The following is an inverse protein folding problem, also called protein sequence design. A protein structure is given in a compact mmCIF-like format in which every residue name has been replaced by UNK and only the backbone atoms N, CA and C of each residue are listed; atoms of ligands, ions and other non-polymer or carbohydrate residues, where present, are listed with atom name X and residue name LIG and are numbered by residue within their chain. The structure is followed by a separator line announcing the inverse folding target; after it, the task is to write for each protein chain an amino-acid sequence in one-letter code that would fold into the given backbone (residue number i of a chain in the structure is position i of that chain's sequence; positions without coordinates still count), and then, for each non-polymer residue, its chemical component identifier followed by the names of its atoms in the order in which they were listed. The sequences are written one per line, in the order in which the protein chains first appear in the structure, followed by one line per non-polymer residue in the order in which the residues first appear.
data_IF_154947281583
#
_entry.id   IF_154947281583
#
_cell.length_a   1.000
_cell.length_b   1.000
_cell.length_c   1.000
_cell.angle_alpha   90.00
_cell.angle_beta   90.00
_cell.angle_gamma   90.00
#
_symmetry.space_group_name_H-M   'P 1'
#
loop_
_entity.id
_entity.type
_entity.pdbx_description
1 polymer ?
#
# COMPACT_ATOMS: atom_id res chain seq x y z
N UNK A 1 9.42 -17.08 -9.97
CA UNK A 1 9.80 -16.93 -8.80
C UNK A 1 9.15 -18.10 -7.75
N UNK A 2 10.09 -18.40 -7.36
CA UNK A 2 9.91 -19.50 -6.13
C UNK A 2 9.25 -19.16 -5.37
N UNK A 3 8.31 -20.26 -5.05
CA UNK A 3 7.65 -20.07 -3.54
C UNK A 3 8.08 -19.87 -2.68
N UNK A 4 8.26 -18.61 -1.26
CA UNK A 4 8.81 -18.37 -0.34
C UNK A 4 8.51 -19.92 0.53
N UNK A 5 9.90 -20.17 1.18
CA UNK A 5 9.62 -21.33 2.50
C UNK A 5 8.31 -20.83 3.24
N UNK A 6 8.30 -19.51 4.03
CA UNK A 6 7.42 -19.37 5.16
C UNK A 6 6.59 -18.14 4.31
N UNK A 7 5.25 -18.34 4.96
CA UNK A 7 4.18 -17.04 4.70
C UNK A 7 3.21 -16.99 5.95
N UNK A 8 2.96 -15.48 5.52
CA UNK A 8 2.39 -14.72 7.02
C UNK A 8 0.77 -15.65 7.32
N UNK A 9 0.28 -16.37 6.48
CA UNK A 9 -0.25 -17.67 6.78
C UNK A 9 0.04 -18.73 7.70
N UNK A 10 1.30 -18.93 7.55
CA UNK A 10 1.39 -20.39 8.65
C UNK A 10 1.56 -19.69 9.71
N UNK A 11 2.29 -17.80 10.25
CA UNK A 11 2.29 -17.50 11.67
C UNK A 11 1.07 -17.13 11.91
N UNK A 12 0.17 -16.60 11.35
CA UNK A 12 -1.61 -17.25 11.84
C UNK A 12 -1.78 -17.58 12.34
N UNK A 13 -1.76 -18.97 11.12
CA UNK A 13 -2.49 -19.97 11.67
C UNK A 13 -1.90 -21.35 12.71
N UNK A 14 -0.48 -20.46 12.80
CA UNK A 14 0.19 -21.42 14.11
C UNK A 14 -0.16 -20.59 15.86
N UNK A 15 -0.16 -19.39 15.59
CA UNK A 15 0.03 -18.78 16.98
C UNK A 15 -1.34 -17.62 16.91
N UNK A 16 -2.17 -17.24 15.53
CA UNK A 16 -3.16 -16.25 15.51
C UNK A 16 -4.30 -16.55 16.58
N UNK A 17 -4.36 -17.71 16.86
CA UNK A 17 -5.62 -18.15 17.98
C UNK A 17 -5.10 -17.30 19.06
N UNK A 18 -3.79 -18.03 19.96
CA UNK A 18 -3.43 -17.72 21.10
C UNK A 18 -3.49 -16.62 21.28
N UNK A 19 -2.76 -15.89 20.21
CA UNK A 19 -2.34 -14.20 20.50
C UNK A 19 -3.93 -13.20 19.96
N UNK A 20 -4.85 -13.94 19.83
CA UNK A 20 -6.51 -13.28 19.78
C UNK A 20 -6.80 -13.09 21.31
N UNK A 21 -6.81 -14.38 21.66
CA UNK A 21 -7.38 -14.75 22.96
C UNK A 21 -6.40 -13.95 24.39
N UNK A 22 -5.39 -14.12 24.58
CA UNK A 22 -3.97 -13.22 25.00
C UNK A 22 -4.30 -11.81 24.97
N UNK A 23 -4.72 -11.09 23.90
CA UNK A 23 -4.16 -9.81 23.85
C UNK A 23 -5.55 -9.52 23.57
N UNK A 24 -7.23 -9.86 24.02
CA UNK A 24 -8.57 -9.43 23.89
C UNK A 24 -8.59 -7.83 24.00
N UNK A 25 -7.79 -7.24 24.76
CA UNK A 25 -8.02 -5.95 25.27
C UNK A 25 -8.15 -4.61 24.10
N UNK A 26 -6.90 -5.08 23.13
CA UNK A 26 -6.75 -4.05 21.92
C UNK A 26 -7.48 -4.52 20.56
N UNK A 27 -7.35 -6.11 20.66
CA UNK A 27 -7.71 -6.62 19.45
C UNK A 27 -9.32 -6.54 18.82
N UNK A 28 -9.53 -6.05 18.02
CA UNK A 28 -10.65 -5.58 17.23
C UNK A 28 -11.05 -6.58 16.50
N UNK A 29 -13.09 -6.62 16.09
CA UNK A 29 -13.11 -7.55 15.56
C UNK A 29 -12.98 -7.46 13.77
N UNK A 30 -11.79 -6.07 13.40
CA UNK A 30 -11.31 -5.51 12.20
C UNK A 30 -10.18 -7.46 12.20
N UNK A 31 -9.47 -7.01 12.92
CA UNK A 31 -8.72 -7.54 13.39
C UNK A 31 -8.69 -9.07 13.68
N UNK A 32 -9.48 -9.44 13.84
CA UNK A 32 -9.94 -11.18 13.63
C UNK A 32 -10.09 -11.67 12.34
N UNK A 33 -11.10 -10.49 11.42
CA UNK A 33 -11.52 -10.71 9.95
C UNK A 33 -10.42 -10.82 9.07
N UNK A 34 -9.01 -9.70 9.33
CA UNK A 34 -7.91 -10.24 8.84
C UNK A 34 -6.97 -11.42 9.20
N UNK A 35 -7.01 -11.62 10.13
CA UNK A 35 -6.36 -13.18 10.60
C UNK A 35 -7.19 -14.39 10.05
N UNK A 36 -8.48 -14.37 10.07
CA UNK A 36 -9.06 -15.14 9.66
C UNK A 36 -9.12 -15.38 7.87
N UNK A 37 -8.86 -14.06 7.03
CA UNK A 37 -9.04 -13.86 5.81
C UNK A 37 -7.73 -14.62 5.01
N UNK A 38 -6.91 -14.07 6.42
CA UNK A 38 -4.97 -14.80 6.19
C UNK A 38 -4.97 -15.92 5.98
N UNK A 39 -5.13 -16.23 7.36
CA UNK A 39 -5.21 -17.84 7.22
C UNK A 39 -5.86 -18.94 6.36
N UNK A 40 -7.08 -18.74 6.07
CA UNK A 40 -7.80 -19.19 5.16
C UNK A 40 -7.13 -19.17 3.37
N UNK A 41 -6.82 -18.10 3.35
CA UNK A 41 -6.31 -17.48 1.82
C UNK A 41 -5.23 -18.97 0.90
N UNK A 42 -6.66 -19.04 -0.26
CA UNK A 42 -6.34 -20.34 -0.50
C UNK A 42 -5.65 -21.69 0.20
N UNK A 43 -6.79 -21.65 0.69
CA UNK A 43 -7.13 -23.08 1.22
C UNK A 43 -8.70 -23.68 0.68
N UNK A 44 -9.16 -24.75 0.77
CA UNK A 44 -10.26 -25.67 0.68
C UNK A 44 -10.73 -24.85 1.76
N UNK A 45 -11.40 -24.01 3.00
CA UNK A 45 -12.19 -23.27 3.34
C UNK A 45 -12.90 -22.03 2.70
N UNK A 46 -11.90 -21.33 0.90
CA UNK A 46 -12.59 -20.12 0.17
C UNK A 46 -13.00 -21.13 -0.76
N UNK A 47 -13.19 -22.38 -0.51
CA UNK A 47 -13.42 -23.27 -2.05
C UNK A 47 -12.33 -22.94 -3.33
N UNK A 48 -12.50 -23.53 -4.32
CA UNK A 48 -11.58 -23.34 -5.15
C UNK A 48 -12.30 -23.79 -6.75
N UNK A 49 -11.74 -24.34 -7.53
CA UNK A 49 -11.45 -24.39 -9.23
C UNK A 49 -10.81 -25.69 -9.65
N UNK A 50 -11.19 -26.49 -10.14
CA UNK A 50 -10.87 -27.37 -11.35
C UNK A 50 -10.62 -26.85 -12.27
N UNK A 51 -9.55 -27.04 -12.73
CA UNK A 51 -8.83 -26.54 -14.16
C UNK A 51 -8.40 -27.78 -14.71
N UNK A 52 -8.21 -28.15 -16.62
CA UNK A 52 -7.91 -28.88 -17.13
C UNK A 52 -7.41 -28.57 -18.56
N UNK A 53 -6.23 -28.78 -18.78
CA UNK A 53 -5.20 -28.85 -19.87
C UNK A 53 -6.05 -29.01 -21.25
N UNK A 54 -6.07 -28.36 -22.09
CA UNK A 54 -6.77 -28.72 -23.27
C UNK A 54 -5.75 -29.28 -24.32
N UNK A 55 -4.43 -29.28 -24.27
CA UNK A 55 -3.48 -30.01 -24.68
C UNK A 55 -3.18 -31.45 -24.03
N UNK A 56 -2.74 -31.22 -22.98
CA UNK A 56 -2.59 -32.59 -22.34
C UNK A 56 -3.83 -32.90 -21.41
N UNK A 57 -4.59 -32.99 -20.96
CA UNK A 57 -5.64 -32.98 -20.35
C UNK A 57 -4.88 -32.95 -18.84
N UNK A 58 -3.81 -32.64 -18.42
CA UNK A 58 -3.57 -32.61 -17.12
C UNK A 58 -4.67 -31.67 -16.00
N UNK A 59 -5.20 -32.48 -15.68
CA UNK A 59 -5.54 -31.54 -14.26
C UNK A 59 -5.04 -30.67 -13.19
N UNK A 60 -5.83 -29.61 -12.39
CA UNK A 60 -4.97 -28.65 -11.52
C UNK A 60 -6.34 -28.14 -10.80
N UNK A 61 -6.21 -28.05 -9.87
CA UNK A 61 -6.87 -27.93 -8.38
C UNK A 61 -6.50 -26.35 -7.56
N UNK A 62 -6.79 -25.33 -8.25
CA UNK A 62 -6.72 -24.30 -7.46
C UNK A 62 -7.35 -24.00 -6.45
N UNK A 63 -7.22 -23.21 -5.21
CA UNK A 63 -7.90 -22.34 -4.10
C UNK A 63 -8.09 -21.34 -4.38
N UNK A 64 -9.50 -20.27 -4.02
CA UNK A 64 -9.93 -19.34 -4.22
C UNK A 64 -9.48 -18.64 -3.30
N UNK A 65 -8.66 -17.35 -3.75
CA UNK A 65 -7.85 -16.12 -2.88
C UNK A 65 -9.14 -15.17 -2.00
N UNK A 66 -8.51 -14.80 -0.47
CA UNK A 66 -9.20 -14.23 -0.08
C UNK A 66 -9.69 -12.64 -0.11
N UNK A 67 -9.18 -12.17 -1.07
CA UNK A 67 -9.28 -10.59 -1.87
C UNK A 67 -8.84 -9.67 -0.36
N UNK A 68 -8.20 -10.12 0.87
CA UNK A 68 -7.97 -9.32 1.72
C UNK A 68 -7.00 -8.08 1.29
N UNK A 69 -7.20 -6.58 1.49
CA UNK A 69 -6.01 -6.21 0.98
C UNK A 69 -4.70 -5.88 1.96
N UNK A 70 -4.79 -6.79 3.26
CA UNK A 70 -4.22 -6.99 4.14
C UNK A 70 -2.88 -8.65 3.92
N UNK A 71 -3.69 -9.13 2.84
CA UNK A 71 -3.46 -10.76 2.49
C UNK A 71 -1.61 -10.30 1.76
N UNK A 72 -0.70 -10.65 2.13
CA UNK A 72 0.72 -10.70 1.21
C UNK A 72 0.56 -11.33 0.48
N UNK A 73 -0.29 -12.93 -0.02
CA UNK A 73 -0.78 -13.43 -1.09
C UNK A 73 -1.48 -13.04 -2.23
N UNK A 74 -2.74 -11.85 -2.15
CA UNK A 74 -3.37 -11.46 -2.77
C UNK A 74 -2.90 -10.43 -3.32
N UNK A 75 -2.23 -9.60 -2.58
CA UNK A 75 -1.30 -8.36 -3.35
C UNK A 75 -0.79 -8.31 -4.69
N UNK A 76 -0.30 -9.66 -4.67
CA UNK A 76 0.61 -9.52 -5.77
C UNK A 76 -0.16 -9.26 -7.28
N UNK A 77 -1.35 -9.88 -7.07
CA UNK A 77 -2.03 -10.01 -8.46
C UNK A 77 -2.86 -9.04 -8.72
N UNK A 78 -2.82 -8.01 -7.66
CA UNK A 78 -3.58 -6.98 -7.12
C UNK A 78 -3.11 -5.52 -8.43
N UNK A 79 -1.19 -5.75 -7.45
CA UNK A 79 -0.49 -5.06 -7.97
C UNK A 79 -0.31 -5.01 -9.38
N UNK A 80 -0.34 -6.22 -9.91
CA UNK A 80 0.26 -5.97 -11.22
C UNK A 80 -1.27 -5.30 -12.30
N UNK A 81 -2.27 -6.00 -12.18
CA UNK A 81 -3.47 -5.25 -12.52
C UNK A 81 -3.76 -3.83 -12.16
N UNK A 82 -3.32 -3.34 -11.34
CA UNK A 82 -2.88 -2.21 -11.29
C UNK A 82 -2.23 -1.03 -12.01
N UNK A 83 -0.54 -1.95 -12.16
CA UNK A 83 0.22 -1.33 -13.22
C UNK A 83 -0.36 -1.37 -14.37
N UNK A 84 -0.69 -2.45 -15.22
CA UNK A 84 -0.91 -2.38 -16.41
C UNK A 84 -1.89 -0.79 -16.76
N UNK A 85 -2.94 -0.79 -15.58
CA UNK A 85 -3.94 0.47 -15.88
C UNK A 85 -3.35 1.34 -15.86
N UNK A 86 -2.36 1.79 -15.23
CA UNK A 86 -1.76 3.17 -14.49
C UNK A 86 -0.68 3.14 -16.14
N UNK A 87 -0.07 2.29 -16.42
CA UNK A 87 0.61 2.31 -17.86
C UNK A 87 0.16 3.50 -18.56
N UNK A 88 -0.95 3.15 -19.10
CA UNK A 88 -2.08 4.34 -20.25
C UNK A 88 -1.77 5.81 -19.38
N UNK A 89 -1.94 5.74 -18.14
CA UNK A 89 -1.86 7.19 -17.80
C UNK A 89 -0.43 8.75 -17.69
N UNK A 90 0.53 7.33 -17.87
CA UNK A 90 1.88 7.83 -18.04
C UNK A 90 1.80 9.03 -19.10
N UNK A 91 2.46 10.08 -18.61
CA UNK A 91 2.89 10.64 -19.68
C UNK A 91 4.49 10.97 -19.54
N UNK A 92 4.65 11.58 -21.02
CA UNK A 92 6.40 11.30 -21.60
C UNK A 92 7.51 12.17 -21.13
N UNK A 93 7.28 12.31 -19.20
CA UNK A 93 8.30 13.02 -18.55
C UNK A 93 8.55 12.51 -17.45
N UNK A 94 9.51 12.89 -17.10
CA UNK A 94 10.54 12.38 -15.73
C UNK A 94 9.45 12.32 -14.75
N UNK A 95 10.08 11.67 -13.81
CA UNK A 95 8.74 11.83 -12.60
C UNK A 95 10.13 11.98 -11.29
N UNK A 96 9.24 11.90 -10.63
CA UNK A 96 10.12 12.30 -8.60
C UNK A 96 9.44 11.78 -7.75
N UNK A 97 10.32 11.09 -7.21
CA UNK A 97 9.29 10.40 -6.09
C UNK A 97 9.72 10.99 -4.43
N UNK A 98 8.73 11.65 -3.87
CA UNK A 98 8.98 12.80 -2.66
C UNK A 98 8.18 11.50 -1.65
N UNK A 99 8.89 11.61 -0.41
CA UNK A 99 8.21 10.97 0.77
C UNK A 99 8.01 11.96 1.76
N UNK A 100 6.56 12.15 2.53
CA UNK A 100 6.64 13.32 3.46
C UNK A 100 6.26 12.20 5.09
N UNK A 101 6.98 12.48 6.13
CA UNK A 101 6.76 11.08 7.23
C UNK A 101 6.67 12.41 8.09
N UNK A 102 5.42 11.83 9.16
CA UNK A 102 5.52 12.24 10.61
C UNK A 102 6.56 12.01 11.31
N UNK A 103 6.26 12.84 12.44
CA UNK A 103 7.75 12.66 13.57
C UNK A 103 6.78 11.24 14.25
N UNK A 104 8.08 10.87 14.73
CA UNK A 104 7.37 9.55 15.68
C UNK A 104 6.94 10.15 17.25
N UNK A 105 6.75 11.27 17.83
CA UNK A 105 5.81 11.47 18.92
C UNK A 105 3.92 11.73 18.40
N UNK A 106 4.03 11.87 16.63
CA UNK A 106 2.74 11.39 16.20
C UNK A 106 2.39 10.22 16.22
N UNK A 107 3.38 9.09 15.75
CA UNK A 107 3.22 7.66 15.33
C UNK A 107 1.84 7.44 16.70
N UNK A 108 2.16 7.53 17.88
CA UNK A 108 1.06 7.28 18.57
C UNK A 108 -0.77 7.51 18.71
N UNK A 109 -0.74 9.02 18.22
CA UNK A 109 -1.81 9.86 18.17
C UNK A 109 -2.31 9.18 16.50
N UNK A 110 -1.49 8.96 16.22
CA UNK A 110 -1.98 8.04 14.79
C UNK A 110 -2.59 6.71 14.62
N UNK A 111 -1.62 6.04 15.33
CA UNK A 111 -2.58 4.94 15.31
C UNK A 111 -4.01 4.26 16.31
N UNK A 112 -4.27 5.54 17.56
CA UNK A 112 -5.87 5.30 17.50
C UNK A 112 -6.19 6.33 16.52
N UNK A 113 -6.25 7.21 16.21
CA UNK A 113 -6.96 8.47 15.52
C UNK A 113 -6.43 7.85 14.00
N UNK A 114 -6.35 6.67 13.29
CA UNK A 114 -5.86 6.26 12.23
C UNK A 114 -6.52 7.32 11.06
N UNK A 115 -7.79 6.81 10.82
CA UNK A 115 -8.35 7.96 9.63
C UNK A 115 -8.08 9.45 9.78
N UNK A 116 -8.47 9.75 10.80
CA UNK A 116 -8.27 11.38 10.66
C UNK A 116 -7.22 11.64 10.53
N UNK A 117 -5.69 11.05 11.07
CA UNK A 117 -4.45 11.50 11.28
C UNK A 117 -4.19 11.14 9.77
N UNK A 118 -4.50 9.88 8.89
CA UNK A 118 -3.80 9.82 8.04
C UNK A 118 -4.61 10.77 6.68
N UNK A 119 -5.91 11.21 6.91
CA UNK A 119 -6.70 11.34 6.01
C UNK A 119 -5.66 13.47 5.98
N UNK A 120 -5.27 13.46 6.78
CA UNK A 120 -4.56 14.73 7.69
C UNK A 120 -3.15 14.53 6.49
N UNK A 121 -2.52 13.66 6.77
CA UNK A 121 -0.94 13.55 6.41
C UNK A 121 -1.31 13.27 4.85
N UNK A 122 -2.14 12.67 4.22
CA UNK A 122 -2.45 12.98 2.48
C UNK A 122 -2.65 14.62 2.07
N UNK A 123 -3.78 15.04 2.85
CA UNK A 123 -4.40 16.36 2.77
C UNK A 123 -2.78 17.56 2.82
N UNK A 124 -2.49 17.53 4.21
CA UNK A 124 -1.15 18.16 4.02
C UNK A 124 0.41 18.41 2.62
N UNK A 125 0.01 17.07 2.54
CA UNK A 125 1.29 16.56 1.77
C UNK A 125 0.46 17.28 0.06
N UNK A 126 -0.30 16.73 0.09
CA UNK A 126 -0.74 17.16 -1.32
C UNK A 126 -0.88 18.81 -1.43
N UNK A 127 -1.33 19.68 -0.19
CA UNK A 127 -1.37 20.82 -0.30
C UNK A 127 -0.48 21.31 -0.44
N UNK A 128 0.78 21.17 0.35
CA UNK A 128 2.21 21.39 0.31
C UNK A 128 2.62 21.53 -1.23
N UNK A 129 2.68 20.42 -2.29
CA UNK A 129 2.97 20.24 -3.18
C UNK A 129 2.38 21.11 -4.17
N UNK A 130 1.00 21.37 -4.22
CA UNK A 130 0.35 21.76 -5.11
C UNK A 130 0.55 23.56 -5.02
N UNK A 131 0.72 24.11 -3.87
CA UNK A 131 1.10 26.10 -3.35
C UNK A 131 2.51 25.93 -3.48
N UNK A 132 3.04 25.14 -3.43
CA UNK A 132 4.92 24.96 -3.67
C UNK A 132 5.01 25.58 -5.40
N UNK A 133 4.57 24.45 -6.20
CA UNK A 133 4.57 23.99 -7.64
C UNK A 133 3.64 25.69 -8.07
N UNK A 134 2.41 25.54 -7.82
CA UNK A 134 1.84 27.01 -8.30
C UNK A 134 2.95 28.57 -8.41
N UNK A 135 3.63 28.23 -6.57
CA UNK A 135 4.23 30.04 -7.06
C UNK A 135 5.41 30.29 -8.10
N UNK A 136 5.35 31.37 -8.61
CA UNK A 136 5.82 31.75 -10.02
C UNK A 136 7.18 31.52 -10.02
N UNK A 137 7.51 32.24 -8.45
CA UNK A 137 8.83 31.82 -8.12
C UNK A 137 9.69 30.63 -7.90
N UNK A 138 8.60 29.65 -8.46
CA UNK A 138 9.46 28.14 -7.66
C UNK A 138 9.55 27.59 -9.27
N UNK A 139 7.78 27.23 -9.45
CA UNK A 139 7.65 26.08 -10.65
C UNK A 139 6.56 26.97 -11.75
N UNK A 140 6.05 27.80 -11.19
CA UNK A 140 4.46 28.38 -11.76
C UNK A 140 3.75 27.84 -12.60
N UNK A 141 3.34 26.23 -11.72
CA UNK A 141 3.17 25.43 -12.88
C UNK A 141 1.51 24.39 -12.00
N UNK A 142 0.39 24.38 -12.18
CA UNK A 142 -0.63 23.33 -12.16
C UNK A 142 0.05 21.68 -12.13
N UNK A 143 0.08 21.19 -11.25
CA UNK A 143 0.67 19.68 -10.86
C UNK A 143 -0.14 19.06 -10.49
N UNK A 144 -0.19 17.69 -10.60
CA UNK A 144 -0.60 16.26 -10.02
C UNK A 144 0.17 14.88 -10.00
N UNK A 145 -0.18 14.35 -8.74
CA UNK A 145 0.39 13.11 -8.83
C UNK A 145 -0.45 11.88 -8.11
N UNK A 146 0.24 10.88 -7.84
CA UNK A 146 -0.25 9.95 -6.83
C UNK A 146 0.73 9.75 -5.91
N UNK A 147 -0.16 9.28 -4.50
CA UNK A 147 -0.17 9.06 -3.30
C UNK A 147 -0.28 7.87 -3.00
N UNK A 148 1.00 7.69 -1.63
CA UNK A 148 0.14 6.25 -1.21
C UNK A 148 0.99 6.19 0.17
N UNK A 149 -0.22 5.85 0.96
CA UNK A 149 0.37 5.46 2.45
C UNK A 149 0.72 4.53 2.85
N UNK A 150 2.15 4.72 3.42
CA UNK A 150 2.38 3.54 3.99
C UNK A 150 2.92 3.95 5.68
N UNK A 151 2.55 2.45 6.22
CA UNK A 151 2.60 2.60 8.02
C UNK A 151 3.53 2.55 8.18
N UNK A 152 4.67 1.44 8.00
CA UNK A 152 5.62 0.43 8.14
C UNK A 152 6.65 1.35 7.83
N UNK A 153 7.81 0.81 9.44
CA UNK A 153 9.15 0.84 8.71
C UNK A 153 9.93 -0.59 8.41
N UNK A 154 11.05 -0.86 8.26
CA UNK A 154 11.91 -1.71 7.75
C UNK A 154 11.75 -3.29 8.40
N UNK A 155 11.64 -2.64 9.82
CA UNK A 155 11.24 -3.88 11.30
C UNK A 155 9.70 -3.49 11.77
N UNK A 156 9.02 -3.64 10.55
CA UNK A 156 7.12 -3.58 11.02
C UNK A 156 6.78 -2.39 11.95
N UNK A 157 7.52 -1.96 12.74
CA UNK A 157 7.27 -0.49 13.29
C UNK A 157 6.36 0.59 12.98
N UNK A 158 5.28 1.11 14.02
CA UNK A 158 4.43 2.06 13.12
C UNK A 158 4.80 2.84 12.72
N UNK A 159 5.29 3.52 11.62
CA UNK A 159 6.02 4.55 11.14
C UNK A 159 5.15 5.37 9.70
N UNK A 160 4.07 6.04 10.13
CA UNK A 160 3.12 6.86 8.96
C UNK A 160 3.97 7.64 8.09
N UNK A 161 3.90 7.72 6.55
CA UNK A 161 4.52 7.74 5.62
C UNK A 161 3.57 8.05 4.48
N UNK A 162 3.84 9.44 3.51
CA UNK A 162 3.35 8.87 2.25
C UNK A 162 4.31 9.46 0.90
N UNK A 163 4.41 8.62 0.19
CA UNK A 163 4.84 8.44 -1.07
C UNK A 163 4.50 9.05 -2.35
N UNK A 164 4.64 10.49 -2.52
CA UNK A 164 3.91 10.87 -3.94
C UNK A 164 5.26 10.57 -4.36
N UNK A 165 4.16 10.39 -6.09
CA UNK A 165 4.97 10.02 -7.62
C UNK A 165 4.49 11.25 -7.87
N UNK A 166 5.30 12.21 -8.54
CA UNK A 166 4.98 13.67 -9.64
C UNK A 166 5.26 13.55 -10.94
N UNK A 167 4.70 13.81 -11.66
CA UNK A 167 5.43 14.46 -13.11
C UNK A 167 6.79 15.73 -13.12
N UNK A 168 7.75 15.45 -13.77
CA UNK A 168 8.66 16.51 -13.55
C UNK A 168 8.14 17.62 -14.47
N UNK A 169 7.10 18.50 -13.74
CA UNK A 169 6.58 19.55 -14.71
C UNK A 169 5.51 19.50 -13.82
N UNK A 170 4.12 20.58 -15.11
CA UNK A 170 2.96 20.81 -14.67
C UNK A 170 2.28 22.00 -15.74
N UNK A 171 1.16 21.69 -15.99
CA UNK A 171 0.45 22.90 -16.55
C UNK A 171 0.47 23.89 -16.41
N UNK A 172 1.11 24.96 -17.57
CA UNK A 172 0.84 26.63 -17.20
C UNK A 172 -0.46 26.44 -16.72
N UNK A 173 -0.64 28.15 -16.12
CA UNK A 173 -2.00 28.69 -15.38
C UNK A 173 -2.95 29.11 -16.43
N UNK A 174 -2.59 28.87 -17.71
CA UNK A 174 -3.81 28.92 -19.07
C UNK A 174 -4.01 27.67 -19.23
N UNK A 175 -3.38 27.31 -18.76
CA UNK A 175 -3.90 25.36 -19.71
C UNK A 175 -2.93 25.25 -20.97
N UNK A 176 -2.69 25.85 -21.35
CA UNK A 176 -2.33 25.66 -23.05
C UNK A 176 -0.68 25.17 -23.31
N UNK A 177 0.09 25.28 -22.16
CA UNK A 177 1.31 24.69 -22.15
C UNK A 177 2.04 24.22 -21.58
N UNK A 178 2.98 23.32 -21.49
CA UNK A 178 3.81 22.41 -19.96
C UNK A 178 4.97 23.26 -19.44
N UNK A 179 5.09 23.56 -18.53
CA UNK A 179 6.07 24.10 -17.88
C UNK A 179 7.01 22.66 -17.09
N UNK A 180 8.37 22.78 -17.73
CA UNK A 180 8.99 21.84 -17.08
C UNK A 180 10.01 22.04 -16.37
N UNK A 181 10.22 21.37 -15.12
CA UNK A 181 10.77 21.56 -14.03
C UNK A 181 12.52 21.56 -14.93
N UNK A 182 13.70 22.11 -13.72
CA UNK A 182 14.84 22.24 -14.07
C UNK A 182 15.34 20.51 -14.21
N UNK A 183 16.29 20.03 -14.72
CA UNK A 183 17.35 19.23 -14.56
C UNK A 183 17.54 18.60 -13.41
N UNK A 184 17.09 17.49 -12.81
CA UNK A 184 17.20 16.72 -11.52
C UNK A 184 16.96 17.45 -10.12
N UNK A 185 16.19 18.76 -10.62
CA UNK A 185 15.38 19.40 -9.20
C UNK A 185 13.90 19.64 -9.80
N UNK A 186 13.07 19.48 -8.47
CA UNK A 186 11.71 19.67 -8.60
C UNK A 186 11.34 20.74 -7.79
N UNK A 187 11.51 20.68 -6.33
CA UNK A 187 11.02 21.76 -5.80
C UNK A 187 11.57 21.60 -4.45
N UNK A 188 11.91 22.53 -3.76
CA UNK A 188 12.97 23.24 -2.87
C UNK A 188 12.37 22.13 -1.32
N UNK A 189 13.23 20.98 -1.32
CA UNK A 189 12.87 20.63 0.14
C UNK A 189 12.62 21.07 0.93
N UNK A 190 13.52 21.93 2.06
CA UNK A 190 13.21 22.89 3.30
C UNK A 190 12.26 23.44 2.86
N UNK A 191 11.88 24.24 1.94
CA UNK A 191 10.31 25.14 1.81
C UNK A 191 9.20 23.67 2.07
N UNK A 192 9.28 22.65 1.15
CA UNK A 192 7.79 21.79 1.50
C UNK A 192 8.16 21.04 2.26
N UNK A 193 8.80 21.03 3.45
CA UNK A 193 9.30 20.73 5.04
C UNK A 193 8.51 21.31 5.87
N UNK A 194 8.58 23.04 5.76
CA UNK A 194 8.09 23.88 6.81
C UNK A 194 6.70 23.90 6.43
N UNK A 195 5.99 23.92 5.51
CA UNK A 195 4.86 23.90 4.55
C UNK A 195 3.91 22.86 5.07
N UNK A 196 4.41 21.84 5.08
CA UNK A 196 3.88 20.79 5.40
C UNK A 196 3.68 20.24 6.79
N UNK A 197 4.57 20.66 7.68
CA UNK A 197 4.86 20.42 8.89
C UNK A 197 3.74 21.45 9.50
N UNK A 198 3.74 22.84 9.01
CA UNK A 198 2.55 24.04 9.76
C UNK A 198 1.22 23.40 9.33
N UNK A 199 0.52 22.66 7.36
CA UNK A 199 -0.38 21.99 7.25
C UNK A 199 -0.64 21.21 8.22
N UNK A 200 -0.32 20.00 8.76
CA UNK A 200 -0.26 19.13 9.35
C UNK A 200 -0.43 19.73 11.16
N UNK A 201 0.24 20.40 11.45
CA UNK A 201 -0.19 20.70 12.85
C UNK A 201 -1.38 21.58 12.45
N UNK A 202 -1.70 22.52 11.65
CA UNK A 202 -2.67 22.90 11.93
C UNK A 202 -3.99 22.37 11.96
N UNK A 203 -3.93 21.46 10.67
CA UNK A 203 -5.05 20.55 10.65
C UNK A 203 -5.19 19.21 11.80
N UNK A 204 -4.03 19.11 12.70
CA UNK A 204 -4.68 18.63 14.04
C UNK A 204 -5.15 19.35 15.18
N UNK A 205 -4.82 20.65 15.12
CA UNK A 205 -5.34 21.40 16.09
C UNK A 205 -6.72 21.64 15.75
N UNK A 206 -7.21 21.90 14.94
CA UNK A 206 -8.38 22.01 13.84
C UNK A 206 -9.39 20.40 14.26
N UNK A 207 -8.93 19.31 14.29
CA UNK A 207 -9.26 18.03 14.70
C UNK A 207 -9.19 17.95 15.87
N UNK A 208 -8.82 18.57 16.37
CA UNK A 208 -8.60 18.67 18.33
C UNK A 208 -10.19 19.50 18.64
N UNK A 209 -9.95 20.23 17.95
CA UNK A 209 -10.89 21.45 18.33
C UNK A 209 -12.86 21.02 17.75
N UNK A 210 -12.39 20.38 16.82
CA UNK A 210 -13.75 19.95 16.39
C UNK A 210 -14.11 18.50 16.95
N UNK A 211 -13.70 17.97 17.69
CA UNK A 211 -13.89 16.79 18.66
C UNK A 211 -13.64 15.92 17.93
N UNK A 212 -12.88 15.58 16.73
CA UNK A 212 -12.52 14.27 15.98
C UNK A 212 -11.33 13.33 16.42
N UNK A 213 -10.66 13.87 17.48
CA UNK A 213 -9.33 13.20 17.85
C UNK A 213 -9.74 12.46 19.37
N UNK A 214 -9.41 11.40 19.29
CA UNK A 214 -9.71 10.20 20.74
C UNK A 214 -8.37 10.04 21.71
N UNK A 215 -8.31 10.64 22.39
CA UNK A 215 -7.02 10.45 23.76
C UNK A 215 -7.24 9.02 24.68
N UNK A 216 -7.62 7.95 24.40
CA UNK A 216 -7.65 7.02 25.23
C UNK A 216 -5.88 6.69 25.67
N UNK A 217 -6.48 5.81 27.26
CA UNK A 217 -4.86 5.24 28.26
C UNK A 217 -3.98 6.62 28.04
N UNK A 218 -3.08 6.03 27.62
CA UNK A 218 -1.47 6.80 27.36
C UNK A 218 -1.70 8.24 26.97
N UNK A 219 -2.52 8.44 26.05
CA UNK A 219 -2.79 9.68 25.57
C UNK A 219 -3.94 10.90 26.64
N UNK A 220 -4.47 9.96 27.25
CA UNK A 220 -5.87 10.81 28.03
C UNK A 220 -4.56 12.49 28.85
N UNK A 221 -3.26 12.37 28.83
CA UNK A 221 -3.22 13.60 29.75
C UNK A 221 -2.86 14.80 28.43
N UNK A 222 -3.37 14.19 26.90
CA UNK A 222 -3.13 15.39 25.58
C UNK A 222 -4.59 15.99 25.79
N UNK A 223 -5.83 15.18 26.51
CA UNK A 223 -6.91 15.49 26.24
C UNK A 223 -7.62 17.01 26.80
N UNK A 224 -7.03 17.57 27.38
CA UNK A 224 -7.19 18.99 27.64
C UNK A 224 -6.49 19.92 26.82
N UNK A 225 -6.92 21.04 26.23
CA UNK A 225 -7.07 21.88 25.32
C UNK A 225 -5.51 22.36 25.29
N UNK A 226 -5.07 22.82 26.42
CA UNK A 226 -3.89 23.42 26.51
C UNK A 226 -2.29 22.20 26.91
N UNK A 227 -2.62 21.37 27.16
CA UNK A 227 -1.92 20.01 27.46
C UNK A 227 -1.60 19.36 25.60
N UNK A 228 -2.70 19.35 25.04
CA UNK A 228 -2.33 19.12 23.52
C UNK A 228 -2.00 20.92 22.67
N UNK A 229 -2.03 21.86 23.03
CA UNK A 229 -1.61 22.82 22.43
C UNK A 229 -0.10 23.05 22.84
N UNK A 230 0.35 22.06 23.91
CA UNK A 230 1.99 22.30 24.29
C UNK A 230 2.80 21.03 23.77
N UNK A 231 1.88 20.14 23.28
CA UNK A 231 2.29 19.13 22.18
C UNK A 231 2.66 19.29 21.22
N UNK A 232 1.26 19.83 20.27
CA UNK A 232 1.81 20.42 18.85
C UNK A 232 2.60 21.61 18.83
N UNK A 233 3.42 22.33 19.87
CA UNK A 233 4.28 23.24 20.15
C UNK A 233 5.81 21.89 20.39
N UNK A 234 5.66 21.06 21.11
CA UNK A 234 6.56 20.62 20.87
C UNK A 234 6.91 19.69 19.49
N UNK A 235 6.43 19.39 19.09
CA UNK A 235 6.47 18.97 17.51
C UNK A 235 7.27 19.67 16.37
N UNK A 236 7.23 21.22 16.39
CA UNK A 236 8.60 21.98 16.09
C UNK A 236 9.54 22.04 16.05
N UNK A 237 9.46 21.75 17.21
CA UNK A 237 11.51 21.31 17.45
C UNK A 237 12.02 19.98 17.13
N UNK A 238 11.11 18.79 16.27
CA UNK A 238 10.90 17.59 15.92
C UNK A 238 11.63 17.82 14.80
N UNK A 239 12.19 16.28 14.40
CA UNK A 239 12.70 16.47 13.08
C UNK A 239 11.67 15.72 12.21
N UNK A 240 11.34 16.91 11.27
CA UNK A 240 10.49 16.54 10.02
C UNK A 240 11.44 15.96 8.70
N UNK A 241 10.92 15.34 8.43
CA UNK A 241 11.64 14.47 6.95
C UNK A 241 10.42 14.63 5.79
N UNK A 242 10.88 15.52 4.69
CA UNK A 242 10.66 15.45 3.27
C UNK A 242 12.15 15.07 2.50
N UNK A 243 11.63 13.91 1.92
CA UNK A 243 12.73 13.71 1.58
C UNK A 243 12.46 13.36 -0.26
N UNK A 244 13.11 14.00 -1.34
CA UNK A 244 12.77 13.82 -2.63
C UNK A 244 14.20 12.84 -3.47
N UNK A 245 13.93 11.42 -4.19
CA UNK A 245 14.68 11.09 -4.83
C UNK A 245 15.18 12.01 -6.43
N UNK A 246 16.18 11.64 -6.39
CA UNK A 246 16.52 11.92 -8.12
C UNK A 246 15.65 11.55 -8.99
N UNK A 247 15.27 11.82 -9.97
CA UNK A 247 13.98 11.93 -11.23
C UNK A 247 14.68 10.22 -11.10
N UNK A 248 13.33 9.40 -11.88
CA UNK A 248 13.66 8.04 -12.56
C UNK A 248 13.74 8.41 -13.92
N UNK A 249 14.70 7.02 -14.44
CA UNK A 249 15.29 7.21 -15.96
C UNK A 249 14.59 7.05 -16.86
N UNK A 250 12.89 6.16 -16.75
CA UNK A 250 12.05 6.43 -17.41
C UNK A 250 10.65 6.48 -16.48
N UNK A 251 9.52 6.74 -17.40
CA UNK A 251 8.24 6.65 -16.73
C UNK A 251 7.65 5.01 -16.15
N UNK A 252 8.57 4.17 -17.42
CA UNK A 252 8.34 2.82 -17.16
C UNK A 252 8.52 2.16 -15.87
N UNK A 253 10.15 2.75 -14.83
CA UNK A 253 10.42 2.66 -13.85
C UNK A 253 9.90 3.34 -12.79
N UNK A 254 9.42 4.07 -12.61
CA UNK A 254 7.98 4.55 -12.03
C UNK A 254 7.15 3.51 -11.45
N UNK A 255 6.23 3.41 -12.50
CA UNK A 255 5.77 2.42 -12.08
C UNK A 255 5.69 1.05 -11.40
N UNK A 256 6.85 0.28 -12.08
CA UNK A 256 7.66 -0.67 -11.19
C UNK A 256 7.94 -0.72 -10.26
N UNK A 257 8.73 0.33 -9.84
CA UNK A 257 8.77 1.05 -8.59
C UNK A 257 8.02 1.32 -7.81
N UNK A 258 6.63 1.99 -7.91
CA UNK A 258 5.49 2.23 -7.01
C UNK A 258 4.74 0.66 -6.76
N UNK A 259 5.07 -0.02 -7.60
CA UNK A 259 4.54 -1.19 -7.79
C UNK A 259 4.88 -2.01 -6.47
N UNK A 260 6.52 -1.90 -6.08
CA UNK A 260 7.05 -2.40 -5.14
C UNK A 260 6.04 -2.26 -3.64
N UNK A 261 5.48 -0.90 -3.62
CA UNK A 261 5.07 0.06 -2.73
C UNK A 261 3.63 -0.07 -2.44
N UNK A 262 2.73 0.08 -3.50
CA UNK A 262 1.37 0.63 -3.70
C UNK A 262 0.46 -1.24 -3.32
N UNK A 263 1.54 -2.22 -3.42
CA UNK A 263 0.73 -3.58 -2.84
C UNK A 263 1.24 -4.28 -1.95
N UNK A 264 1.86 -3.65 -1.19
CA UNK A 264 2.71 -3.88 0.42
C UNK A 264 1.75 -3.50 1.25
N UNK A 265 1.31 -4.50 2.50
CA UNK A 265 1.22 -4.23 3.57
C UNK A 265 2.55 -4.57 4.89
N UNK A 266 2.74 -3.97 5.53
CA UNK A 266 3.63 -4.62 6.41
C UNK A 266 5.29 -5.22 6.06
N UNK A 267 4.73 -6.76 5.71
CA UNK A 267 5.80 -7.35 5.01
C UNK A 267 5.28 -8.43 3.61
N UNK A 268 5.98 -8.87 2.82
CA UNK A 268 5.90 -9.97 2.24
C UNK A 268 6.67 -11.08 2.80
N UNK A 269 6.26 -12.03 1.86
CA UNK A 269 6.11 -13.77 2.53
C UNK A 269 7.96 -13.80 2.13
N UNK A 270 8.21 -13.44 0.75
CA UNK A 270 9.99 -13.36 0.56
C UNK A 270 10.78 -12.76 1.56
N UNK A 271 10.61 -12.27 2.67
CA UNK A 271 11.36 -11.60 3.81
C UNK A 271 11.36 -12.70 4.96
N UNK A 272 10.23 -13.32 4.43
CA UNK A 272 10.19 -14.51 6.01
C UNK A 272 11.63 -15.50 5.97
N UNK A 273 12.06 -15.33 6.88
CA UNK A 273 13.13 -16.85 6.91
C UNK A 273 13.32 -17.73 7.20
N UNK A 274 12.53 -17.78 8.54
CA UNK A 274 12.05 -18.72 10.05
C UNK A 274 10.67 -18.56 10.45
N UNK A 275 10.08 -19.91 10.97
CA UNK A 275 8.69 -19.25 11.34
C UNK A 275 9.15 -20.83 12.49
N UNK A 276 9.25 -20.45 13.75
CA UNK A 276 9.26 -21.33 14.69
C UNK A 276 8.07 -21.90 15.76
N UNK A 277 8.40 -22.70 16.59
CA UNK A 277 7.03 -22.05 17.82
C UNK A 277 7.05 -21.38 18.90
N UNK A 278 8.02 -20.58 18.50
CA UNK A 278 8.13 -19.08 19.77
C UNK A 278 8.30 -18.14 18.77
N UNK A 279 8.97 -18.10 17.58
CA UNK A 279 9.64 -16.95 16.78
C UNK A 279 9.90 -16.91 15.79
N UNK A 280 9.31 -15.47 14.85
CA UNK A 280 9.75 -15.42 13.52
C UNK A 280 11.25 -14.03 13.58
N UNK A 281 11.71 -15.02 12.48
CA UNK A 281 12.90 -14.19 11.75
C UNK A 281 12.43 -14.01 10.07
N UNK A 282 13.10 -12.58 9.82
CA UNK A 282 12.56 -12.09 8.81
C UNK A 282 13.67 -10.66 8.40
N UNK A 283 14.30 -10.76 7.28
CA UNK A 283 15.39 -9.65 6.38
C UNK A 283 14.65 -8.69 6.62
N UNK A 284 15.50 -7.32 6.94
CA UNK A 284 15.33 -6.09 6.86
C UNK A 284 16.85 -5.17 6.59
N UNK A 285 15.99 -4.23 5.67
CA UNK A 285 17.22 -3.26 4.76
C UNK A 285 17.79 -2.11 5.94
N UNK A 286 18.96 -1.94 6.65
CA UNK A 286 19.17 -0.87 7.51
C UNK A 286 19.67 -0.38 6.79
N UNK A 287 18.68 1.15 6.08
CA UNK A 287 19.22 2.74 5.53
C UNK A 287 20.14 3.40 6.42
N UNK A 288 20.83 2.95 7.94
CA UNK A 288 20.93 4.00 8.48
C UNK A 288 23.16 3.51 8.25
N UNK A 289 22.76 2.27 7.69
CA UNK A 289 24.62 1.50 7.30
C UNK A 289 24.32 1.12 6.56
N UNK A 290 24.58 1.89 5.45
CA UNK A 290 24.17 1.33 3.85
C UNK A 290 23.74 0.90 3.03
N UNK A 291 22.46 0.60 3.75
CA UNK A 291 21.35 -0.33 2.96
C UNK A 291 21.91 -1.75 2.94
N UNK A 292 22.84 -1.99 4.16
CA UNK A 292 22.71 -3.80 4.64
C UNK A 292 21.69 -4.40 4.53
N UNK A 293 21.88 -5.51 4.27
CA UNK A 293 20.60 -6.79 4.53
C UNK A 293 20.78 -7.13 5.81
N UNK A 294 19.87 -7.33 6.91
CA UNK A 294 20.13 -7.71 8.26
C UNK A 294 19.07 -8.72 8.75
N UNK A 295 19.27 -8.99 9.76
CA UNK A 295 17.79 -10.35 10.05
C UNK A 295 17.24 -9.95 11.52
N UNK A 296 16.34 -9.98 11.76
CA UNK A 296 15.47 -9.61 12.47
C UNK A 296 14.46 -10.95 13.20
N UNK A 297 14.78 -11.22 14.61
CA UNK A 297 14.23 -11.84 15.19
C UNK A 297 13.15 -11.31 16.38
N UNK A 298 12.01 -11.81 16.17
CA UNK A 298 10.94 -11.60 17.21
C UNK A 298 10.24 -12.75 17.82
N UNK A 299 10.04 -12.61 18.33
CA UNK A 299 8.83 -13.47 19.18
C UNK A 299 7.66 -13.33 18.45
N UNK A 300 6.82 -14.30 18.22
CA UNK A 300 5.63 -14.39 17.14
C UNK A 300 4.79 -13.57 17.84
N UNK A 301 4.23 -13.38 18.90
CA UNK A 301 3.39 -12.67 19.22
C UNK A 301 3.32 -10.82 19.16
N UNK A 302 5.03 -10.49 19.46
CA UNK A 302 5.27 -9.21 19.10
C UNK A 302 5.82 -9.05 17.17
N UNK A 303 5.24 -10.25 16.79
CA UNK A 303 5.50 -10.15 15.00
C UNK A 303 4.02 -9.47 14.97
N UNK A 304 3.02 -10.29 15.24
CA UNK A 304 1.97 -10.42 14.78
C UNK A 304 1.19 -9.17 15.69
N UNK A 305 1.61 -8.95 16.91
CA UNK A 305 1.17 -7.30 16.95
C UNK A 305 1.74 -6.28 16.15
N UNK A 306 3.25 -6.40 15.74
CA UNK A 306 3.48 -5.24 14.81
C UNK A 306 2.53 -5.22 13.73
N UNK A 307 2.54 -6.63 13.07
CA UNK A 307 2.04 -6.49 11.69
C UNK A 307 -0.02 -6.06 12.04
N UNK A 308 -0.73 -6.50 13.06
CA UNK A 308 -1.56 -5.84 12.87
C UNK A 308 -1.66 -3.69 13.66
N UNK A 309 -0.50 -3.30 13.84
CA UNK A 309 -0.30 -1.91 13.74
C UNK A 309 -0.90 -1.45 12.31
N UNK A 310 -0.40 -2.04 11.40
CA UNK A 310 -1.12 -1.87 10.10
C UNK A 310 -2.36 -2.11 9.27
N UNK A 311 -2.71 -2.40 10.06
CA UNK A 311 -4.39 -3.13 9.92
C UNK A 311 -4.68 -1.69 9.64
N UNK A 312 -5.11 -1.06 8.29
CA UNK A 312 -6.41 0.19 8.16
C UNK A 312 -7.54 -0.04 8.77
N UNK A 313 -8.56 1.04 8.98
CA UNK A 313 -9.56 0.79 8.78
C UNK A 313 -10.70 0.35 7.61
N UNK A 314 -11.63 0.08 7.92
CA UNK A 314 -12.62 -0.66 6.91
C UNK A 314 -12.86 0.62 6.23
N UNK A 315 -12.86 0.37 4.47
CA UNK A 315 -13.26 1.49 3.44
C UNK A 315 -12.20 2.11 3.40
N UNK A 316 -10.58 2.31 4.18
CA UNK A 316 -10.14 3.52 4.16
C UNK A 316 -8.90 3.06 2.51
N UNK A 317 -9.01 4.26 1.79
CA UNK A 317 -8.11 4.33 0.53
C UNK A 317 -7.24 4.74 0.86
N UNK A 318 -6.06 4.45 0.65
CA UNK A 318 -4.37 4.37 1.12
C UNK A 318 -3.69 4.86 -0.25
N UNK A 319 -4.11 4.40 -1.51
CA UNK A 319 -3.89 5.27 -2.86
C UNK A 319 -4.63 6.29 -3.01
N UNK A 320 -4.27 7.81 -3.32
CA UNK A 320 -4.58 8.89 -3.57
C UNK A 320 -4.14 9.61 -4.52
N UNK A 321 -5.30 10.53 -5.20
CA UNK A 321 -4.15 11.30 -6.66
C UNK A 321 -4.89 12.85 -5.98
N UNK A 322 -4.53 14.00 -6.93
CA UNK A 322 -4.39 15.00 -6.63
C UNK A 322 -4.06 16.05 -7.95
N UNK A 323 -4.44 17.19 -7.69
CA UNK A 323 -4.29 18.31 -8.57
C UNK A 323 -4.73 17.67 -9.84
N UNK A 324 -4.10 18.08 -11.14
CA UNK A 324 -4.83 16.96 -12.40
C UNK A 324 -5.04 15.40 -12.33
N UNK A 325 -4.49 14.95 -11.56
CA UNK A 325 -4.81 14.06 -11.83
C UNK A 325 -5.73 13.38 -10.93
N UNK A 326 -6.84 14.19 -10.30
CA UNK A 326 -7.46 13.86 -9.34
C UNK A 326 -8.15 13.40 -9.92
N UNK A 327 -8.97 12.27 -9.39
CA UNK A 327 -10.08 11.35 -10.23
C UNK A 327 -11.22 12.00 -10.82
N UNK A 328 -11.74 13.25 -10.00
CA UNK A 328 -12.71 13.55 -10.71
C UNK A 328 -12.23 14.39 -12.16
N UNK A 329 -11.20 14.86 -12.26
CA UNK A 329 -10.62 15.62 -13.58
C UNK A 329 -9.96 14.82 -14.33
N UNK A 330 -9.55 13.67 -13.95
CA UNK A 330 -8.38 12.98 -14.10
C UNK A 330 -8.28 12.90 -15.80
N UNK A 331 -9.14 11.98 -16.73
CA UNK A 331 -9.65 12.00 -18.05
C UNK A 331 -9.29 13.43 -18.93
N UNK A 332 -9.72 14.65 -18.70
CA UNK A 332 -9.91 15.71 -19.30
C UNK A 332 -8.71 16.36 -18.96
N UNK A 333 -8.23 16.81 -17.95
CA UNK A 333 -6.59 17.13 -17.49
C UNK A 333 -5.53 16.18 -18.04
N UNK A 334 -5.39 15.09 -18.30
CA UNK A 334 -4.74 14.11 -18.93
C UNK A 334 -4.56 14.34 -20.37
N UNK A 335 -5.72 14.30 -20.98
CA UNK A 335 -5.41 14.56 -22.32
C UNK A 335 -5.10 16.50 -22.81
N UNK A 336 -5.70 17.26 -21.53
CA UNK A 336 -4.48 18.44 -21.66
C UNK A 336 -3.28 18.65 -21.60
N UNK A 337 -2.75 17.63 -20.74
CA UNK A 337 -1.32 17.70 -20.45
C UNK A 337 -0.59 16.77 -21.63
N UNK A 338 -1.20 16.07 -22.62
CA UNK A 338 -1.00 15.48 -23.35
C UNK A 338 -0.69 16.49 -24.62
N UNK A 339 -1.80 17.22 -25.17
CA UNK A 339 -1.59 18.46 -25.59
C UNK A 339 -0.60 19.69 -25.32
N UNK A 340 -0.35 19.66 -24.57
CA UNK A 340 0.30 20.75 -24.18
C UNK A 340 1.87 19.92 -23.85
N UNK A 341 2.42 18.77 -24.07
CA UNK A 341 3.23 18.20 -24.22
C UNK A 341 3.62 17.83 -25.97
N UNK A 342 3.17 18.17 -26.38
CA UNK A 342 2.67 17.68 -27.78
C UNK A 342 2.84 16.33 -28.17
N UNK A 343 2.20 15.91 -27.56
CA UNK A 343 1.90 13.99 -27.76
C UNK A 343 0.78 13.89 -28.47
N UNK A 344 1.05 12.99 -29.63
CA UNK A 344 -0.02 12.04 -30.29
C UNK A 344 -1.08 11.85 -29.46
N UNK A 345 -2.02 12.12 -29.89
CA UNK A 345 -3.26 11.01 -28.73
C UNK A 345 -3.13 9.58 -29.01
N UNK A 346 -3.25 8.94 -27.33
CA UNK A 346 -2.69 7.38 -26.86
C UNK A 346 -3.53 7.10 -28.11
N UNK A 347 -4.01 6.06 -28.96
CA UNK A 347 -4.81 4.77 -29.44
C UNK A 347 -6.21 5.31 -28.67
N UNK A 348 -7.34 5.17 -29.03
CA UNK A 348 -8.40 5.12 -28.33
C UNK A 348 -8.23 3.72 -27.39
N UNK A 349 -8.42 3.63 -26.10
CA UNK A 349 -8.81 2.55 -24.92
C UNK A 349 -9.17 1.49 -25.43
N UNK A 350 -9.19 0.33 -26.43
CA UNK A 350 -10.08 -0.49 -26.91
C UNK A 350 -11.52 -0.73 -25.83
N UNK A 351 -12.82 -0.19 -25.97
CA UNK A 351 -13.62 -0.32 -24.88
C UNK A 351 -13.81 -1.61 -24.23
N UNK A 352 -13.83 -1.35 -23.19
CA UNK A 352 -13.61 -2.90 -22.10
C UNK A 352 -14.56 -3.71 -22.34
N UNK A 353 -13.85 -4.35 -24.26
CA UNK A 353 -14.51 -5.24 -24.69
C UNK A 353 -14.13 -6.57 -23.69
N UNK A 354 -15.57 -7.03 -23.85
CA UNK A 354 -16.07 -8.54 -23.23
C UNK A 354 -14.96 -8.75 -22.17
N UNK A 355 -15.48 -9.03 -20.94
CA UNK A 355 -14.58 -9.55 -19.86
C UNK A 355 -13.17 -10.93 -20.67
N UNK A 356 -12.22 -10.31 -20.57
CA UNK A 356 -11.21 -11.68 -21.45
C UNK A 356 -11.30 -12.68 -20.38
N UNK A 357 -11.79 -13.33 -21.46
CA UNK A 357 -11.94 -14.62 -21.22
C UNK A 357 -10.79 -15.19 -20.22
N UNK A 358 -11.19 -15.61 -18.71
CA UNK A 358 -10.15 -15.78 -17.74
C UNK A 358 -8.87 -15.85 -18.34
N UNK A 359 -7.83 -14.99 -18.03
CA UNK A 359 -6.43 -15.43 -18.42
C UNK A 359 -6.06 -16.64 -18.27
N UNK A 360 -6.47 -17.78 -19.42
CA UNK A 360 -5.97 -18.95 -18.73
C UNK A 360 -4.49 -18.86 -18.43
N UNK A 361 -3.98 -19.78 -16.97
CA UNK A 361 -3.17 -19.80 -17.37
C UNK A 361 -2.32 -20.85 -17.73
N UNK A 362 -0.79 -21.29 -17.85
CA UNK A 362 -0.38 -21.97 -18.71
C UNK A 362 -0.02 -23.07 -17.95
N UNK A 363 -0.49 -24.39 -18.34
CA UNK A 363 -0.44 -25.68 -18.06
C UNK A 363 1.35 -25.87 -17.71
N UNK A 364 1.28 -26.33 -15.98
CA UNK A 364 2.84 -26.59 -15.46
C UNK A 364 3.69 -28.00 -16.12
N UNK A 365 2.64 -28.81 -17.01
CA UNK A 365 3.28 -29.69 -17.78
C UNK A 365 3.89 -29.54 -19.25
N UNK A 366 3.07 -28.65 -20.21
CA UNK A 366 2.60 -29.04 -21.56
C UNK A 366 3.11 -27.46 -22.15
N UNK A 367 2.22 -26.13 -20.81
CA UNK A 367 2.69 -24.39 -21.35
C UNK A 367 1.41 -24.11 -22.09
N UNK A 368 0.52 -25.22 -22.31
CA UNK A 368 -0.83 -24.62 -23.32
C UNK A 368 -2.02 -24.35 -22.05
N UNK A 369 -2.66 -23.73 -22.68
CA UNK A 369 -3.93 -23.01 -21.76
C UNK A 369 -4.68 -24.06 -20.83
N UNK A 370 -5.21 -23.68 -19.36
CA UNK A 370 -5.72 -24.24 -18.82
C UNK A 370 -7.29 -23.93 -18.72
N UNK A 371 -7.92 -25.09 -18.78
CA UNK A 371 -9.44 -24.17 -19.02
C UNK A 371 -10.04 -24.75 -17.89
N UNK A 372 -11.04 -23.50 -17.09
CA UNK A 372 -11.68 -24.16 -16.17
C UNK A 372 -12.90 -25.14 -16.32
N UNK A 373 -13.40 -26.20 -15.60
CA UNK A 373 -13.55 -27.31 -15.77
C UNK A 373 -14.99 -26.87 -14.73
N UNK A 374 -14.65 -26.82 -13.54
CA UNK A 374 -15.50 -26.73 -12.23
C UNK A 374 -15.27 -25.90 -10.90
N UNK A 375 -16.27 -25.13 -10.72
CA UNK A 375 -16.00 -24.43 -9.72
C UNK A 375 -16.65 -25.13 -8.42
N UNK A 376 -15.52 -25.60 -7.14
CA UNK A 376 -15.55 -26.39 -6.09
C UNK A 376 -16.18 -25.34 -4.60
N UNK A 377 -17.32 -25.85 -4.03
CA UNK A 377 -17.48 -24.57 -2.66
C UNK A 377 -16.86 -25.69 -1.84
N UNK A 378 -16.29 -24.57 -0.52
CA UNK A 378 -15.54 -25.39 0.08
C UNK A 378 -16.33 -26.60 0.91
N UNK A 379 -17.58 -26.81 1.06
CA UNK A 379 -17.94 -28.00 1.62
C UNK A 379 -17.45 -29.44 0.63
N UNK A 380 -18.12 -29.17 -0.62
CA UNK A 380 -17.32 -29.91 -1.90
C UNK A 380 -15.59 -30.61 -1.55
N UNK A 381 -14.87 -29.61 -1.60
CA UNK A 381 -13.42 -29.35 -1.29
C UNK A 381 -12.82 -30.43 0.28
N UNK A 382 -14.02 -30.09 1.09
CA UNK A 382 -13.76 -30.67 2.59
C UNK A 382 -14.29 -31.99 2.76
N UNK A 383 -15.30 -32.23 2.09
CA UNK A 383 -15.79 -33.57 1.52
C UNK A 383 -14.53 -34.00 0.94
N UNK A 384 -14.09 -34.32 0.07
CA UNK A 384 -13.29 -34.89 -0.98
C UNK A 384 -12.23 -34.95 -0.31
N UNK A 385 -11.64 -34.00 0.43
CA UNK A 385 -10.40 -34.34 1.28
C UNK A 385 -10.72 -35.26 2.65
N UNK A 386 -11.70 -35.33 2.97
CA UNK A 386 -12.18 -36.28 3.74
C UNK A 386 -12.29 -37.75 3.96
N UNK A 387 -12.70 -38.14 2.68
CA UNK A 387 -13.12 -38.92 1.79
C UNK A 387 -11.66 -39.96 1.50
N UNK A 388 -11.23 -38.95 0.67
CA UNK A 388 -9.51 -39.09 0.63
C UNK A 388 -8.62 -39.86 1.94
N UNK A 389 -8.58 -39.13 2.93
CA UNK A 389 -8.37 -39.71 4.17
C UNK A 389 -9.12 -40.75 4.75
N UNK A 390 -10.29 -41.27 4.76
CA UNK A 390 -11.11 -41.94 5.12
C UNK A 390 -10.26 -43.63 3.98
N UNK A 391 -10.38 -43.24 2.60
CA UNK A 391 -10.01 -44.65 2.14
C UNK A 391 -8.79 -44.84 1.88
N UNK A 392 -7.46 -43.92 2.70
CA UNK A 392 -6.21 -44.07 3.06
C UNK A 392 -5.91 -44.72 4.14
N UNK A 393 -6.70 -44.63 5.11
CA UNK A 393 -6.48 -45.49 6.20
C UNK A 393 -7.47 -46.33 6.57
N UNK A 394 -8.19 -47.50 5.30
CA UNK A 394 -8.49 -48.43 4.71
C UNK A 394 -7.73 -49.62 4.43
N UNK A 395 -6.52 -49.51 3.82
CA UNK A 395 -5.32 -49.84 3.18
C UNK A 395 -4.23 -50.54 3.63
#
# INVERSE_FOLDING_TARGET
MTRPPFEVADIVRRHGERFLETHRAWVTGLHRRVFRAIAQCRTAALGGHRDRCEQCAQPALSYNSCRNRHCPKCLTAARNAWVTAREQELLPVGYVHLVFTMPEPLARLALVNKRVVYDLLFRAAAETLLQVAANPKRLGAAIGGLMVLHTWGQRLQHHPHVHCVVPMGGLAPDGTSWIHTRPRFFLPVPVLRTLFRGKLVAGLRDACRDGRLDFPGTLAPLKPEAAFRAFLRSLYRQTWVVYAKPPFGSPAHVLHYLARYTHRVAISNHRLLDVTDNTVSFRWKDYRHGSQVRTLTLDADEFLRRFLLHVLPTRFVRIRYFGFLASRCRTPQLTQCRQALAVAPAPPAEPPGSVPPRASWPCPRCGAPMRLIERLTARQLLLDAWLADILHDTS
#
